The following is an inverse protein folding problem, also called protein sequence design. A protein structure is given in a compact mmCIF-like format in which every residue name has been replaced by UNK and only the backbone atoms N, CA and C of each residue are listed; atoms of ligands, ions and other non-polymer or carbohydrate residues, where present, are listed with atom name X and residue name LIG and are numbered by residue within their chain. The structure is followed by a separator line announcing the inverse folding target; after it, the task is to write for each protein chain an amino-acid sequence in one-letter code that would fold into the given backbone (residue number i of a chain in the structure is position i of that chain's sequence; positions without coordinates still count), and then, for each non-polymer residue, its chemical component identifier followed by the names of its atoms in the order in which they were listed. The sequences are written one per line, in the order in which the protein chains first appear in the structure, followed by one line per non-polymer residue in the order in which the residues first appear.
data_IF_459010513027
#
_entry.id   IF_459010513027
#
_cell.length_a   1.000
_cell.length_b   1.000
_cell.length_c   1.000
_cell.angle_alpha   90.00
_cell.angle_beta   90.00
_cell.angle_gamma   90.00
#
_symmetry.space_group_name_H-M   'P 1'
#
loop_
_entity.id
_entity.type
_entity.pdbx_description
1 polymer ?
#
# COMPACT_ATOMS: atom_id res chain seq x y z
N UNK A 1 21.78 15.36 4.73
CA UNK A 1 20.77 14.50 3.62
C UNK A 1 22.01 13.30 2.80
N UNK A 2 21.60 12.38 2.28
CA UNK A 2 22.14 11.69 1.47
C UNK A 2 21.13 11.97 -0.01
N UNK A 3 22.37 11.84 -0.78
CA UNK A 3 21.98 12.16 -2.59
C UNK A 3 20.87 11.19 -3.11
N UNK A 4 19.84 11.60 -3.33
CA UNK A 4 18.82 10.40 -4.11
C UNK A 4 19.20 9.57 -4.80
N UNK A 5 20.51 9.75 -5.79
CA UNK A 5 20.84 8.72 -6.60
C UNK A 5 22.10 8.01 -5.76
N UNK A 6 22.93 8.34 -4.42
CA UNK A 6 23.84 6.79 -3.88
C UNK A 6 22.62 6.39 -2.76
N UNK A 7 21.65 6.21 -2.78
CA UNK A 7 20.48 6.23 -1.89
C UNK A 7 20.03 4.84 -2.88
N UNK A 8 19.36 5.24 -4.22
CA UNK A 8 19.66 4.20 -5.33
C UNK A 8 19.71 3.30 -5.87
N UNK A 9 21.54 3.64 -6.23
CA UNK A 9 22.41 3.00 -6.05
C UNK A 9 22.31 1.79 -5.28
N UNK A 10 22.90 2.19 -4.19
CA UNK A 10 22.47 0.98 -2.73
C UNK A 10 21.73 0.22 -2.81
N UNK A 11 20.43 0.69 -3.17
CA UNK A 11 19.54 -0.09 -3.74
C UNK A 11 19.30 -1.18 -4.26
N UNK A 12 20.36 -0.61 -5.21
CA UNK A 12 20.21 -1.19 -6.78
C UNK A 12 21.21 -2.48 -6.69
N UNK A 13 22.80 -2.66 -5.67
CA UNK A 13 23.74 -3.18 -4.96
C UNK A 13 22.20 -4.26 -4.50
N UNK A 14 21.79 -3.62 -3.47
CA UNK A 14 21.19 -4.99 -2.77
C UNK A 14 20.20 -5.97 -3.07
N UNK A 15 19.66 -5.24 -3.64
CA UNK A 15 18.72 -5.92 -4.60
C UNK A 15 19.04 -6.54 -5.64
N UNK A 16 19.84 -6.85 -6.36
CA UNK A 16 21.41 -7.47 -7.63
C UNK A 16 21.51 -8.46 -6.40
N UNK A 17 22.09 -8.47 -5.28
CA UNK A 17 22.64 -8.98 -4.18
C UNK A 17 21.60 -10.07 -3.99
N UNK A 18 20.45 -9.89 -3.51
CA UNK A 18 19.46 -10.64 -2.84
C UNK A 18 19.62 -10.63 -1.60
N UNK A 19 19.78 -9.48 -1.30
CA UNK A 19 19.98 -8.73 0.39
C UNK A 19 18.15 -8.47 0.86
N UNK A 20 17.69 -8.19 0.04
CA UNK A 20 16.53 -7.18 0.53
C UNK A 20 15.17 -7.35 -0.95
N UNK A 21 14.35 -7.65 -0.96
CA UNK A 21 13.05 -8.48 -1.81
C UNK A 21 12.55 -6.58 -2.13
N UNK A 22 13.14 -5.82 -2.21
CA UNK A 22 12.67 -4.23 -2.79
C UNK A 22 13.47 -3.77 -4.13
N UNK A 23 12.78 -3.69 -5.30
CA UNK A 23 13.48 -3.07 -6.43
C UNK A 23 13.72 -1.53 -6.22
N UNK A 24 14.71 -1.26 -6.73
CA UNK A 24 14.94 0.78 -6.27
C UNK A 24 14.16 1.21 -7.24
N UNK A 25 13.22 0.75 -7.87
CA UNK A 25 11.90 1.57 -8.46
C UNK A 25 11.33 2.18 -7.32
N UNK A 26 11.05 1.60 -6.21
CA UNK A 26 10.23 1.55 -5.05
C UNK A 26 10.59 2.81 -4.39
N UNK A 27 12.06 3.64 -4.23
CA UNK A 27 12.45 4.65 -4.57
C UNK A 27 12.37 5.95 -5.01
N UNK A 28 12.30 5.53 -6.27
CA UNK A 28 11.76 6.92 -7.14
C UNK A 28 10.21 6.79 -6.65
N UNK A 29 9.48 5.87 -6.72
CA UNK A 29 8.09 5.83 -6.70
C UNK A 29 7.78 7.01 -4.96
N UNK A 30 8.65 6.82 -4.29
CA UNK A 30 8.39 7.18 -3.29
C UNK A 30 9.30 8.81 -3.13
N UNK A 31 10.15 9.04 -3.85
CA UNK A 31 10.59 10.39 -3.71
C UNK A 31 9.66 11.28 -4.85
N UNK A 32 8.46 10.46 -5.93
CA UNK A 32 8.24 10.71 -6.27
C UNK A 32 6.64 11.31 -6.05
N UNK A 33 6.57 11.02 -4.61
CA UNK A 33 4.95 11.16 -3.80
C UNK A 33 4.68 12.34 -3.47
N UNK A 34 3.20 13.08 -4.45
CA UNK A 34 2.85 14.56 -4.19
C UNK A 34 2.43 14.71 -2.92
N UNK A 35 2.71 15.36 -1.67
CA UNK A 35 2.36 15.81 -0.38
C UNK A 35 1.06 16.34 -0.58
N UNK A 36 -0.10 15.90 -0.40
CA UNK A 36 -1.34 17.02 -0.69
C UNK A 36 -1.48 17.69 0.84
N UNK A 37 -1.85 19.44 0.09
CA UNK A 37 -2.38 20.46 1.27
C UNK A 37 -3.66 19.79 1.85
N UNK A 38 -3.87 19.34 3.06
CA UNK A 38 -5.10 19.48 3.74
C UNK A 38 -5.38 20.55 4.88
N UNK A 39 -5.33 21.78 4.23
CA UNK A 39 -5.75 23.11 5.21
C UNK A 39 -6.97 23.01 5.22
N UNK A 40 -7.25 22.91 3.90
CA UNK A 40 -9.11 23.20 3.79
C UNK A 40 -10.07 21.98 4.26
N UNK A 41 -9.69 20.64 4.69
CA UNK A 41 -10.19 19.87 5.49
C UNK A 41 -9.97 20.42 6.89
N UNK A 42 -9.17 20.85 7.04
CA UNK A 42 -9.08 21.35 8.73
C UNK A 42 -9.66 22.76 8.82
N UNK A 43 -9.98 23.54 8.65
CA UNK A 43 -10.13 25.06 7.97
C UNK A 43 -11.55 25.29 8.15
N UNK A 44 -12.29 24.02 7.02
CA UNK A 44 -13.72 24.00 7.28
C UNK A 44 -14.53 22.54 7.79
N UNK A 45 -13.78 21.57 8.25
CA UNK A 45 -14.49 20.41 8.70
C UNK A 45 -14.06 20.80 9.90
N UNK A 46 -12.95 21.34 10.83
CA UNK A 46 -12.30 20.95 12.12
C UNK A 46 -11.33 19.88 11.66
N UNK A 47 -11.41 18.95 10.81
CA UNK A 47 -10.30 17.83 10.98
C UNK A 47 -9.24 17.51 11.07
N UNK A 48 -9.40 16.97 12.25
CA UNK A 48 -7.70 16.76 12.54
C UNK A 48 -7.37 14.82 12.89
N UNK A 49 -5.90 14.98 12.26
CA UNK A 49 -5.63 13.42 12.61
C UNK A 49 -5.91 12.84 13.22
N UNK A 50 -6.61 11.11 13.98
CA UNK A 50 -6.46 11.01 15.43
C UNK A 50 -5.48 10.29 15.40
N UNK A 51 -4.58 9.68 14.25
CA UNK A 51 -3.58 9.16 14.15
C UNK A 51 -2.43 9.72 13.65
N UNK A 52 -1.03 9.30 13.96
CA UNK A 52 0.24 9.62 13.42
C UNK A 52 0.29 8.86 12.29
N UNK A 53 1.31 9.21 11.16
CA UNK A 53 1.14 8.37 10.21
C UNK A 53 2.27 6.91 10.64
N UNK A 54 3.23 7.41 11.66
CA UNK A 54 4.21 6.63 11.89
C UNK A 54 3.20 5.24 13.01
N UNK A 55 2.26 5.91 14.02
CA UNK A 55 1.28 4.69 14.45
C UNK A 55 0.52 4.37 13.44
N UNK A 56 0.27 4.55 12.42
CA UNK A 56 -0.96 4.22 11.79
C UNK A 56 0.32 2.88 10.91
N UNK A 57 1.24 3.27 9.77
CA UNK A 57 2.10 2.13 9.54
C UNK A 57 2.68 0.84 10.38
N UNK A 58 2.74 1.47 11.65
CA UNK A 58 3.06 0.24 12.81
C UNK A 58 2.01 -1.13 12.87
N UNK A 59 0.79 -0.11 12.93
CA UNK A 59 -0.50 -0.78 13.21
C UNK A 59 -0.49 -1.24 11.95
N UNK A 60 -0.67 -1.17 10.51
CA UNK A 60 -0.64 -1.75 9.17
C UNK A 60 0.21 -3.03 9.45
N UNK A 61 1.31 -3.17 9.52
CA UNK A 61 2.35 -3.85 9.66
C UNK A 61 2.16 -5.12 10.97
N UNK A 62 1.35 -4.48 12.15
CA UNK A 62 1.29 -5.72 13.36
C UNK A 62 -0.08 -6.58 12.89
N UNK A 63 -1.08 -5.78 11.75
CA UNK A 63 -2.20 -6.20 11.31
C UNK A 63 -1.65 -7.01 10.49
N UNK A 64 -0.86 -6.96 9.04
CA UNK A 64 -0.16 -7.85 8.54
C UNK A 64 0.57 -9.12 9.25
N UNK A 65 1.38 -8.91 10.21
CA UNK A 65 1.99 -10.04 10.54
C UNK A 65 0.91 -10.95 11.66
N UNK A 66 -0.40 -10.27 12.42
CA UNK A 66 -0.82 -11.38 12.81
C UNK A 66 -2.12 -11.72 12.06
N UNK A 67 -2.28 -11.38 10.71
CA UNK A 67 -3.49 -11.63 9.70
C UNK A 67 -4.84 -10.77 10.51
N UNK A 68 -4.75 -10.19 10.88
CA UNK A 68 -5.62 -9.16 11.58
C UNK A 68 -6.81 -9.19 10.69
N UNK A 69 -7.84 -9.03 11.17
CA UNK A 69 -9.17 -8.84 9.97
C UNK A 69 -10.06 -8.60 10.94
N UNK A 70 -11.47 -7.82 10.16
CA UNK A 70 -12.54 -7.26 10.93
C UNK A 70 -13.55 -7.73 9.72
N UNK A 71 -14.98 -7.99 10.06
CA UNK A 71 -16.00 -8.09 9.43
C UNK A 71 -16.36 -7.45 8.47
N UNK A 72 -15.42 -7.46 7.28
CA UNK A 72 -15.73 -6.53 6.07
C UNK A 72 -15.84 -7.55 5.02
N UNK A 73 -17.82 -7.53 4.81
CA UNK A 73 -18.14 -8.93 4.04
C UNK A 73 -17.23 -8.92 2.51
N UNK A 74 -16.68 -7.68 2.04
CA UNK A 74 -16.22 -7.79 0.51
C UNK A 74 -14.41 -8.02 0.60
N UNK A 75 -14.10 -8.12 1.79
CA UNK A 75 -12.66 -8.33 2.19
C UNK A 75 -12.72 -9.58 3.15
N UNK A 76 -13.90 -10.24 3.93
CA UNK A 76 -13.26 -11.27 4.47
C UNK A 76 -12.62 -12.39 3.95
N UNK A 77 -11.72 -12.73 4.56
CA UNK A 77 -10.39 -13.63 3.76
C UNK A 77 -11.93 -14.97 3.01
N UNK A 78 -13.07 -15.70 3.89
CA UNK A 78 -13.37 -16.48 3.28
C UNK A 78 -13.75 -16.25 2.28
N UNK A 79 -14.28 -15.21 1.99
CA UNK A 79 -14.64 -14.73 0.31
C UNK A 79 -13.48 -14.80 -0.34
N UNK A 80 -12.40 -15.09 -0.34
CA UNK A 80 -11.15 -14.54 -1.07
C UNK A 80 -10.75 -16.55 -1.21
N UNK A 81 -11.81 -17.46 -1.40
CA UNK A 81 -11.47 -18.42 -1.51
C UNK A 81 -11.65 -19.41 -2.59
N UNK A 82 -11.71 -20.72 -2.88
CA UNK A 82 -11.64 -21.53 -4.43
C UNK A 82 -13.10 -21.36 -5.00
N UNK A 83 -14.30 -21.26 -3.33
CA UNK A 83 -15.64 -20.62 -4.01
C UNK A 83 -15.60 -19.58 -4.86
N UNK A 84 -15.15 -18.47 -5.23
CA UNK A 84 -14.92 -17.37 -6.51
C UNK A 84 -14.68 -18.17 -7.60
N UNK A 85 -14.23 -19.38 -7.91
CA UNK A 85 -14.25 -19.88 -9.00
C UNK A 85 -15.44 -19.26 -10.61
N UNK A 86 -16.39 -19.07 -9.60
CA UNK A 86 -18.03 -19.10 -9.97
C UNK A 86 -17.63 -17.23 -10.54
N UNK A 87 -17.46 -16.10 -9.95
CA UNK A 87 -16.62 -15.15 -10.58
C UNK A 87 -15.92 -15.35 -11.56
N UNK A 88 -14.84 -16.02 -11.91
CA UNK A 88 -14.13 -16.07 -12.76
C UNK A 88 -15.34 -17.05 -13.96
N UNK A 89 -16.14 -17.77 -13.88
CA UNK A 89 -16.72 -18.89 -14.56
C UNK A 89 -18.09 -18.01 -15.13
N UNK A 90 -18.39 -16.76 -14.32
CA UNK A 90 -19.90 -16.11 -15.11
C UNK A 90 -19.08 -14.99 -15.66
N UNK A 91 -17.84 -14.86 -15.28
CA UNK A 91 -17.22 -13.11 -16.28
C UNK A 91 -17.02 -12.01 -15.44
N UNK A 92 -17.68 -12.44 -14.90
CA UNK A 92 -17.50 -10.78 -13.22
C UNK A 92 -16.09 -10.07 -13.50
N UNK A 93 -15.89 -8.90 -13.93
CA UNK A 93 -14.82 -8.32 -13.85
C UNK A 93 -14.22 -8.52 -15.69
N UNK A 94 -14.37 -8.73 -16.52
CA UNK A 94 -13.98 -9.05 -18.48
C UNK A 94 -14.03 -7.45 -18.27
N UNK A 95 -13.21 -7.04 -18.80
CA UNK A 95 -13.25 -5.27 -19.26
C UNK A 95 -14.37 -5.60 -20.44
N UNK A 96 -15.29 -5.05 -20.18
CA UNK A 96 -16.62 -4.67 -21.53
C UNK A 96 -15.68 -3.32 -22.24
N UNK A 97 -14.64 -4.39 -23.35
CA UNK A 97 -13.99 -3.19 -24.72
C UNK A 97 -15.00 -1.85 -25.22
N UNK A 98 -14.80 -0.78 -24.74
CA UNK A 98 -14.76 0.23 -25.74
C UNK A 98 -13.42 0.71 -26.04
#
# INVERSE_FOLDING_TARGET
ALPAAALRAAAAVTFRARLQPTEPGWLDMALAVPIMDVRRAREELGWTPTHTSEEALIELLEGIRDGASIDTPPLAASTSGPLRIREVLTGLGRRSGV
#
